data_IF_046800481085
#
_entry.id   IF_046800481085
#
_cell.length_a   1.000
_cell.length_b   1.000
_cell.length_c   1.000
_cell.angle_alpha   90.00
_cell.angle_beta   90.00
_cell.angle_gamma   90.00
#
_symmetry.space_group_name_H-M   'P 1'
#
loop_
_entity.id
_entity.type
_entity.pdbx_description
1 polymer ?
#
# COMPACT_ATOMS: atom_id res chain seq x y z
N UNK A 1 13.27 -7.33 17.60
CA UNK A 1 11.79 -6.90 17.14
C UNK A 1 11.50 -5.43 16.71
N UNK A 2 12.08 -4.45 17.06
CA UNK A 2 12.09 -3.59 16.62
C UNK A 2 12.27 -3.02 14.74
N UNK A 3 13.19 -4.34 14.26
CA UNK A 3 13.51 -4.11 13.02
C UNK A 3 12.71 -3.89 11.83
N UNK A 4 11.30 -4.85 11.90
CA UNK A 4 10.29 -5.14 11.16
C UNK A 4 9.53 -3.89 10.85
N UNK A 5 9.11 -3.20 11.95
CA UNK A 5 7.83 -2.19 11.59
C UNK A 5 8.74 -0.54 11.09
N UNK A 6 9.71 -0.28 11.74
CA UNK A 6 10.67 0.81 11.17
C UNK A 6 11.14 0.74 9.12
N UNK A 7 11.30 -0.86 8.76
CA UNK A 7 12.02 -0.86 7.73
C UNK A 7 10.06 -0.82 6.44
N UNK A 8 9.50 -1.96 7.42
CA UNK A 8 8.51 -1.16 6.72
C UNK A 8 7.42 -0.25 6.58
N UNK A 9 7.48 0.54 7.11
CA UNK A 9 7.51 2.27 7.41
C UNK A 9 8.07 2.68 6.39
N UNK A 10 9.99 2.76 6.42
CA UNK A 10 11.09 3.51 5.46
C UNK A 10 10.36 3.10 4.40
N UNK A 11 10.24 1.36 4.25
CA UNK A 11 9.98 1.43 2.53
C UNK A 11 8.71 2.13 2.12
N UNK A 12 7.53 1.96 2.70
CA UNK A 12 6.50 2.77 2.48
C UNK A 12 6.60 4.23 2.12
N UNK A 13 7.36 5.00 3.30
CA UNK A 13 7.72 6.30 3.00
C UNK A 13 8.41 6.71 1.56
N UNK A 14 9.50 5.52 1.27
CA UNK A 14 10.64 5.85 -0.13
C UNK A 14 9.13 5.61 -1.04
N UNK A 15 8.31 4.91 -0.85
CA UNK A 15 7.36 4.86 -2.31
C UNK A 15 6.65 5.83 -2.78
N UNK A 16 6.10 6.20 -1.61
CA UNK A 16 5.53 7.52 -1.61
C UNK A 16 5.55 8.95 -1.99
N UNK A 17 7.10 8.92 -1.04
CA UNK A 17 7.73 10.41 -1.63
C UNK A 17 8.82 10.34 -1.90
N UNK A 18 9.30 9.66 -3.06
CA UNK A 18 10.24 9.75 -3.81
C UNK A 18 10.36 10.84 -4.97
N UNK A 19 11.58 11.22 -5.72
CA UNK A 19 12.15 12.41 -6.21
C UNK A 19 11.06 12.57 -7.28
N UNK A 20 10.26 13.37 -7.56
CA UNK A 20 9.21 13.84 -8.53
C UNK A 20 7.95 13.31 -8.44
N UNK A 21 7.77 12.59 -6.91
CA UNK A 21 6.00 12.19 -6.87
C UNK A 21 5.27 13.56 -6.81
N UNK A 22 5.50 14.35 -6.70
CA UNK A 22 4.44 15.62 -6.61
C UNK A 22 3.97 15.52 -8.05
N UNK A 23 5.23 15.50 -8.98
CA UNK A 23 4.72 15.81 -10.45
C UNK A 23 4.28 14.34 -11.48
N UNK A 24 4.61 13.32 -10.81
CA UNK A 24 4.67 11.87 -11.53
C UNK A 24 2.76 11.28 -10.44
N UNK A 25 3.12 11.67 -9.78
CA UNK A 25 1.62 11.20 -8.64
C UNK A 25 0.41 11.64 -9.73
N UNK A 26 -0.48 10.88 -9.57
CA UNK A 26 -2.19 10.95 -10.14
C UNK A 26 -2.79 12.29 -9.26
N UNK A 27 -3.18 13.28 -9.55
CA UNK A 27 -3.67 14.34 -8.50
C UNK A 27 -4.65 13.49 -7.60
N UNK A 28 -5.64 12.93 -7.95
CA UNK A 28 -6.71 12.09 -7.14
C UNK A 28 -5.80 11.36 -6.14
N UNK A 29 -4.99 10.66 -6.42
CA UNK A 29 -3.47 9.77 -5.27
C UNK A 29 -2.63 11.12 -4.62
N UNK A 30 -2.85 12.57 -5.11
CA UNK A 30 -1.99 13.13 -4.02
C UNK A 30 -3.06 13.81 -3.17
N UNK A 31 -3.96 13.93 -3.26
CA UNK A 31 -5.10 14.41 -2.58
C UNK A 31 -4.79 13.28 -1.43
N UNK A 32 -4.91 12.23 -1.48
CA UNK A 32 -4.84 11.09 -0.81
C UNK A 32 -3.51 11.13 0.35
N UNK A 33 -2.42 11.52 -0.18
CA UNK A 33 -0.98 11.32 0.75
C UNK A 33 -1.08 11.78 2.04
N UNK A 34 -1.64 12.96 2.49
CA UNK A 34 -1.70 13.29 3.82
C UNK A 34 -2.43 11.82 4.48
N UNK A 35 -3.39 11.65 4.09
CA UNK A 35 -4.24 10.61 5.13
C UNK A 35 -3.73 8.78 4.89
N UNK A 36 -2.60 8.63 3.93
CA UNK A 36 -1.35 8.04 3.97
C UNK A 36 -0.53 7.88 5.03
N UNK A 37 -0.07 8.90 5.03
CA UNK A 37 1.09 9.10 6.15
C UNK A 37 0.33 9.53 7.65
N UNK A 38 -0.57 9.82 7.55
CA UNK A 38 -1.30 9.81 8.88
C UNK A 38 -2.00 8.43 9.37
N UNK A 39 -2.02 7.29 8.31
CA UNK A 39 -2.36 5.96 8.66
C UNK A 39 -1.31 5.08 8.95
N UNK A 40 0.33 5.69 8.76
CA UNK A 40 1.29 5.15 8.87
C UNK A 40 2.03 5.71 10.33
N UNK A 41 1.39 6.53 10.93
CA UNK A 41 1.72 7.14 12.16
C UNK A 41 0.54 6.69 13.21
N UNK A 42 -0.74 6.38 13.13
CA UNK A 42 -1.38 5.75 13.88
C UNK A 42 -0.73 4.21 13.35
N UNK A 43 -0.30 3.80 12.78
CA UNK A 43 -0.05 1.97 13.34
C UNK A 43 1.44 2.54 14.04
N UNK A 44 2.14 3.29 13.89
CA UNK A 44 3.12 3.41 15.02
C UNK A 44 2.48 3.41 16.51
N UNK A 45 1.60 4.07 16.67
CA UNK A 45 0.83 4.39 17.22
C UNK A 45 0.60 3.28 18.12
N UNK A 46 -0.17 2.39 17.46
CA UNK A 46 -0.80 1.36 18.20
C UNK A 46 -0.17 -0.22 17.87
N UNK A 47 0.64 0.25 17.14
CA UNK A 47 1.67 -1.27 17.58
C UNK A 47 2.04 -1.98 18.77
N UNK A 48 2.36 -1.27 19.47
CA UNK A 48 2.87 -1.59 20.69
C UNK A 48 1.21 -2.17 21.77
N UNK A 49 0.32 -1.95 21.67
CA UNK A 49 -0.72 -2.29 21.87
C UNK A 49 -0.91 -3.85 21.44
N UNK A 50 -0.72 -4.11 20.04
CA UNK A 50 -1.15 -5.06 19.63
C UNK A 50 -0.31 -5.71 18.38
N UNK A 51 1.00 -5.78 18.62
CA UNK A 51 2.13 -6.93 17.52
C UNK A 51 2.01 -7.69 16.87
N UNK A 52 1.31 -8.82 17.46
CA UNK A 52 1.02 -9.94 16.24
C UNK A 52 -0.34 -9.98 15.53
N UNK A 53 -0.86 -8.54 15.95
CA UNK A 53 -2.16 -8.38 14.80
C UNK A 53 -1.59 -7.56 13.45
N UNK A 54 -0.93 -6.53 13.58
CA UNK A 54 0.18 -5.78 13.01
C UNK A 54 1.23 -6.77 12.35
N UNK A 55 1.62 -7.72 12.46
CA UNK A 55 2.37 -8.91 12.06
C UNK A 55 1.59 -9.31 11.34
N UNK A 56 0.53 -9.76 11.22
CA UNK A 56 -0.48 -10.66 10.18
C UNK A 56 -0.75 -9.71 9.22
N UNK A 57 -1.14 -8.57 9.55
CA UNK A 57 -1.69 -7.30 8.60
C UNK A 57 -0.19 -6.75 7.45
N UNK A 58 0.54 -6.75 8.32
CA UNK A 58 1.76 -6.64 7.61
C UNK A 58 2.21 -7.70 6.35
N UNK A 59 1.98 -9.02 6.71
CA UNK A 59 2.21 -9.57 5.81
C UNK A 59 1.37 -10.30 4.87
N UNK A 60 0.13 -10.13 4.78
CA UNK A 60 -0.75 -10.08 4.01
C UNK A 60 -0.65 -8.52 2.74
N UNK A 61 0.01 -7.64 3.50
CA UNK A 61 0.30 -6.15 2.58
C UNK A 61 1.33 -6.78 1.61
N UNK A 62 2.46 -7.21 2.43
CA UNK A 62 3.24 -8.13 1.88
C UNK A 62 3.87 -9.10 0.85
N UNK A 63 2.95 -9.44 0.69
CA UNK A 63 2.85 -10.67 -0.69
C UNK A 63 1.40 -9.79 -1.46
N UNK A 64 0.60 -9.41 -1.07
CA UNK A 64 0.18 -8.31 -2.42
C UNK A 64 0.92 -7.37 -3.07
N UNK A 65 2.09 -6.61 -2.09
CA UNK A 65 3.17 -5.31 -2.67
C UNK A 65 4.04 -6.42 -3.67
N UNK A 66 4.81 -7.66 -2.90
CA UNK A 66 5.62 -8.56 -3.80
C UNK A 66 5.50 -8.67 -5.08
N UNK A 67 3.90 -9.43 -5.35
CA UNK A 67 2.78 -9.69 -6.62
C UNK A 67 2.92 -8.48 -7.27
N UNK A 68 2.60 -7.13 -7.06
CA UNK A 68 2.46 -6.12 -7.47
C UNK A 68 4.26 -5.86 -8.17
N UNK A 69 4.89 -5.37 -7.15
CA UNK A 69 6.42 -5.42 -7.70
C UNK A 69 6.79 -6.50 -8.81
N UNK A 70 6.48 -7.57 -8.66
CA UNK A 70 6.98 -8.47 -9.83
C UNK A 70 6.29 -8.09 -11.15
N UNK A 71 5.28 -8.40 -10.89
CA UNK A 71 4.40 -7.93 -12.25
C UNK A 71 4.80 -6.51 -12.67
N UNK A 72 5.18 -5.57 -12.16
CA UNK A 72 5.57 -4.25 -12.77
C UNK A 72 6.52 -4.27 -13.51
N UNK A 73 7.64 -4.93 -12.68
CA UNK A 73 9.00 -5.53 -13.42
C UNK A 73 8.72 -6.62 -15.03
N UNK A 74 7.80 -7.23 -14.97
CA UNK A 74 7.42 -7.88 -16.15
C UNK A 74 6.73 -6.78 -17.22
N UNK A 75 5.52 -6.34 -16.84
CA UNK A 75 5.19 -4.87 -17.93
C UNK A 75 5.85 -4.17 -18.34
N UNK A 76 7.00 -3.72 -16.97
CA UNK A 76 8.03 -2.29 -17.83
C UNK A 76 9.12 -3.04 -18.94
N UNK A 77 9.31 -4.37 -18.54
CA UNK A 77 10.51 -4.94 -19.91
C UNK A 77 10.07 -4.82 -21.31
N UNK A 78 8.49 -4.44 -21.26
CA UNK A 78 7.98 -4.60 -23.08
C UNK A 78 7.30 -3.04 -23.04
N UNK A 79 7.37 -2.51 -21.83
CA UNK A 79 6.73 -1.02 -22.09
C UNK A 79 4.89 -1.03 -22.43
N UNK A 80 4.43 -1.84 -21.54
CA UNK A 80 3.21 -1.89 -21.67
C UNK A 80 2.15 -2.59 -20.21
N UNK A 81 2.56 -1.17 -19.32
CA UNK A 81 2.16 -1.42 -17.78
C UNK A 81 0.66 -0.88 -18.11
N UNK A 82 -0.01 -1.80 -17.65
CA UNK A 82 -1.43 -1.96 -17.64
C UNK A 82 -2.26 -0.84 -16.52
N UNK A 83 -3.26 0.26 -16.79
CA UNK A 83 -3.78 0.68 -15.54
C UNK A 83 -4.43 0.20 -14.73
N UNK A 84 -4.30 -1.09 -14.64
CA UNK A 84 -5.27 -2.34 -13.97
C UNK A 84 -4.02 -2.17 -12.99
N UNK A 85 -3.10 -2.10 -13.18
CA UNK A 85 -1.48 -2.58 -12.49
C UNK A 85 -1.25 -1.25 -11.74
N UNK A 86 -1.96 -0.20 -12.20
CA UNK A 86 -1.38 0.98 -11.80
C UNK A 86 -2.02 1.39 -10.37
N UNK A 87 -3.43 0.88 -11.22
CA UNK A 87 -4.52 1.28 -9.81
C UNK A 87 -4.20 0.31 -8.89
N UNK A 88 -4.05 -0.68 -9.01
CA UNK A 88 -4.15 -1.77 -7.83
C UNK A 88 -3.13 -1.59 -6.68
N UNK A 89 -1.80 -1.05 -7.09
CA UNK A 89 -0.73 -0.11 -6.18
C UNK A 89 -1.56 0.95 -5.22
N UNK A 90 -2.64 1.78 -5.68
CA UNK A 90 -3.27 2.60 -4.83
C UNK A 90 -4.53 1.94 -3.89
N UNK A 91 -4.53 0.35 -4.33
CA UNK A 91 -5.85 -0.02 -3.28
C UNK A 91 -4.94 -1.05 -2.93
N UNK A 92 -3.61 -0.66 -2.99
CA UNK A 92 -2.86 -1.66 -1.70
C UNK A 92 -2.12 -0.65 -0.42
N UNK A 93 -2.55 0.62 -0.55
CA UNK A 93 -2.28 1.62 0.13
C UNK A 93 -3.95 1.85 0.76
N UNK A 94 -4.81 1.82 0.32
CA UNK A 94 -6.21 1.69 1.11
C UNK A 94 -6.41 0.76 1.69
N UNK A 95 -5.66 -0.52 1.37
CA UNK A 95 -5.72 -1.49 2.27
C UNK A 95 -4.86 -1.47 3.15
N UNK A 96 -3.95 -0.82 3.81
CA UNK A 96 -2.90 -0.21 4.40
C UNK A 96 -4.06 0.60 5.60
N UNK A 97 -4.40 1.46 4.86
CA UNK A 97 -5.44 2.49 5.60
C UNK A 97 -6.77 1.68 6.49
N UNK A 98 -7.37 0.72 5.51
CA UNK A 98 -8.25 0.08 6.60
C UNK A 98 -7.32 -0.91 7.50
N UNK A 99 -6.66 -0.95 7.37
CA UNK A 99 -6.04 -2.78 8.67
C UNK A 99 -5.28 -1.27 9.64
N UNK A 100 -4.86 -1.21 9.43
CA UNK A 100 -3.69 -0.18 10.49
C UNK A 100 -4.51 1.02 11.02
N UNK A 101 -5.72 1.54 10.50
CA UNK A 101 -6.08 3.50 10.64
C UNK A 101 -7.59 3.55 10.14
N UNK A 102 -8.34 2.55 10.45
CA UNK A 102 -10.06 2.08 10.07
C UNK A 102 -10.70 3.50 10.73
N UNK A 103 -10.33 4.50 11.35
CA UNK A 103 -11.11 5.90 11.96
C UNK A 103 -10.58 6.38 10.90
N UNK A 104 -9.58 6.82 9.61
CA UNK A 104 -9.40 7.59 8.62
C UNK A 104 -10.23 7.28 7.57
N UNK A 105 -11.24 6.15 7.65
CA UNK A 105 -11.75 5.55 6.56
C UNK A 105 -11.22 5.70 5.09
N UNK A 106 -11.57 4.83 4.30
CA UNK A 106 -11.13 4.63 2.60
C UNK A 106 -12.36 4.64 1.77
N UNK A 107 -11.94 5.80 0.94
CA UNK A 107 -13.39 6.00 -0.37
C UNK A 107 -14.18 4.93 -1.13
N UNK A 108 -13.59 3.71 -0.78
CA UNK A 108 -14.47 2.47 -1.36
C UNK A 108 -14.03 1.32 0.02
N UNK A 109 -15.26 0.15 -0.23
CA UNK A 109 -15.00 -0.88 0.68
C UNK A 109 -13.62 -1.57 0.15
N UNK A 110 -12.38 -2.15 0.92
CA UNK A 110 -11.22 -2.29 0.41
C UNK A 110 -10.83 -3.71 1.62
N UNK A 111 -10.58 -4.29 1.49
CA UNK A 111 -10.06 -5.84 1.76
C UNK A 111 -8.94 -6.58 1.26
N UNK A 112 -8.20 -7.73 2.00
CA UNK A 112 -7.37 -8.39 0.91
C UNK A 112 -8.16 -9.33 -0.19
N UNK A 113 -9.28 -9.71 0.27
CA UNK A 113 -10.30 -10.70 -0.42
C UNK A 113 -10.55 -10.04 -1.85
N UNK A 114 -10.80 -8.71 -1.87
CA UNK A 114 -11.15 -7.06 -3.08
C UNK A 114 -10.07 -7.30 -3.70
N UNK A 115 -8.90 -7.13 -3.06
CA UNK A 115 -7.35 -6.87 -3.58
C UNK A 115 -7.02 -8.74 -4.40
N UNK A 116 -7.07 -9.35 -4.06
CA UNK A 116 -7.28 -10.76 -4.63
C UNK A 116 -8.15 -10.92 -6.14
N UNK A 117 -9.13 -11.04 -5.89
CA UNK A 117 -9.85 -10.70 -6.71
C UNK A 117 -9.65 -9.56 -8.23
N UNK A 118 -8.96 -8.50 -7.46
CA UNK A 118 -8.42 -7.63 -8.50
C UNK A 118 -7.53 -7.84 -9.36
N UNK A 119 -6.62 -8.86 -8.59
CA UNK A 119 -5.03 -9.07 -9.20
C UNK A 119 -5.88 -10.66 -10.50
N UNK A 120 -6.82 -11.13 -9.98
CA UNK A 120 -6.90 -12.00 -11.07
C UNK A 120 -7.46 -11.29 -11.98
N UNK A 121 -8.03 -10.49 -12.60
CA UNK A 121 -8.07 -9.78 -13.76
C UNK A 121 -7.11 -9.09 -14.24
N UNK A 122 -6.03 -8.81 -13.88
CA UNK A 122 -4.47 -7.99 -14.26
C UNK A 122 -3.30 -9.43 -15.02
N UNK A 123 -3.66 -10.31 -14.46
CA UNK A 123 -2.50 -12.16 -14.45
C UNK A 123 -3.43 -12.58 -15.05
#
# INVERSE_FOLDING_TARGET
>A
RANRLTKDVESQIQQLLYKGCFSQMPWDQLQHLPRYLKGLRLRIEKQPSNPDRDGKHAASVGLLWQKWQSEMVKQAKVDNISPELQNFRWMIEELRVSLFAQELKTPFPVSTKRLEKAWSQIV
#
